data_IF_609838711616
#
_entry.id   IF_609838711616
#
_cell.length_a   1.000
_cell.length_b   1.000
_cell.length_c   1.000
_cell.angle_alpha   90.00
_cell.angle_beta   90.00
_cell.angle_gamma   90.00
#
_symmetry.space_group_name_H-M   'P 1'
#
loop_
_entity.id
_entity.type
_entity.pdbx_description
1 polymer ?
#
# COMPACT_ATOMS: atom_id res chain seq x y z
N UNK A 1 4.53 6.44 -14.14
CA UNK A 1 3.27 7.22 -14.35
C UNK A 1 2.09 6.23 -13.77
N UNK A 2 1.27 6.98 -13.70
CA UNK A 2 -0.08 5.86 -13.08
C UNK A 2 -0.77 5.52 -14.75
N UNK A 3 -0.96 4.86 -14.18
CA UNK A 3 -1.76 3.37 -15.22
C UNK A 3 -2.98 3.38 -15.33
N UNK A 4 -3.89 2.36 -15.76
CA UNK A 4 -5.42 1.87 -15.41
C UNK A 4 -5.14 0.63 -14.73
N UNK A 5 -5.18 0.18 -13.81
CA UNK A 5 -5.14 -1.44 -13.20
C UNK A 5 -5.89 -2.23 -14.63
N UNK A 6 -6.39 -2.33 -15.42
CA UNK A 6 -6.53 -3.31 -16.41
C UNK A 6 -5.48 -3.29 -17.15
N UNK A 7 -4.43 -2.12 -17.67
CA UNK A 7 -3.36 -2.09 -18.26
C UNK A 7 -2.45 -2.84 -17.88
N UNK A 8 -2.07 -2.19 -16.29
CA UNK A 8 -1.02 -2.62 -15.56
C UNK A 8 -1.44 -4.68 -15.62
N UNK A 9 -2.33 -4.77 -15.06
CA UNK A 9 -2.85 -6.52 -14.91
C UNK A 9 -2.55 -7.12 -16.76
N UNK A 10 -2.49 -6.53 -18.07
CA UNK A 10 -3.05 -7.38 -19.11
C UNK A 10 -0.94 -7.14 -19.53
N UNK A 11 -0.51 -6.24 -18.63
CA UNK A 11 1.20 -5.97 -19.77
C UNK A 11 2.04 -6.46 -18.69
N UNK A 12 2.19 -5.59 -17.22
CA UNK A 12 3.00 -6.04 -16.68
C UNK A 12 2.89 -7.10 -15.77
N UNK A 13 1.37 -7.38 -14.83
CA UNK A 13 1.44 -8.35 -14.06
C UNK A 13 1.72 -9.81 -15.18
N UNK A 14 0.94 -10.48 -16.07
CA UNK A 14 0.77 -10.79 -16.90
C UNK A 14 1.82 -11.35 -17.85
N UNK A 15 3.17 -10.53 -17.41
CA UNK A 15 4.77 -11.10 -17.77
C UNK A 15 5.35 -11.89 -16.42
N UNK A 16 5.57 -10.88 -15.41
CA UNK A 16 6.23 -11.00 -14.12
C UNK A 16 5.42 -12.57 -14.10
N UNK A 17 4.22 -12.96 -14.04
CA UNK A 17 3.66 -13.88 -13.06
C UNK A 17 4.15 -15.17 -14.25
N UNK A 18 4.88 -15.13 -15.19
CA UNK A 18 5.25 -15.79 -15.81
C UNK A 18 6.76 -17.00 -14.86
N UNK A 19 7.23 -15.96 -13.95
CA UNK A 19 8.08 -15.62 -13.62
C UNK A 19 8.32 -16.92 -11.96
N UNK A 20 9.23 -17.73 -11.41
CA UNK A 20 9.03 -18.84 -10.33
C UNK A 20 8.64 -17.60 -9.14
N UNK A 21 8.38 -18.33 -8.33
CA UNK A 21 7.73 -17.56 -7.08
C UNK A 21 9.08 -16.83 -6.47
N UNK A 22 9.68 -18.23 -6.37
CA UNK A 22 11.58 -17.55 -5.58
C UNK A 22 12.33 -16.67 -6.71
N UNK A 23 11.68 -16.34 -7.81
CA UNK A 23 12.75 -14.80 -8.68
C UNK A 23 12.14 -13.81 -7.80
N UNK A 24 10.56 -14.18 -7.91
CA UNK A 24 10.05 -12.37 -7.71
C UNK A 24 9.72 -12.43 -6.25
N UNK A 25 10.11 -13.63 -5.14
CA UNK A 25 10.66 -12.82 -3.93
C UNK A 25 11.75 -12.36 -3.31
N UNK A 26 13.00 -12.94 -4.16
CA UNK A 26 14.17 -13.04 -3.82
C UNK A 26 15.00 -12.05 -4.29
N UNK A 27 14.11 -11.53 -5.82
CA UNK A 27 15.10 -10.67 -6.26
C UNK A 27 14.07 -9.46 -7.16
N UNK A 28 13.38 -9.80 -7.58
CA UNK A 28 12.59 -8.65 -7.76
C UNK A 28 11.67 -7.81 -7.21
N UNK A 29 10.92 -8.55 -6.14
CA UNK A 29 10.34 -7.84 -5.13
C UNK A 29 10.97 -6.30 -4.18
N UNK A 30 12.35 -6.94 -3.75
CA UNK A 30 13.52 -6.18 -3.72
C UNK A 30 14.39 -5.11 -4.76
N UNK A 31 13.85 -5.10 -5.76
CA UNK A 31 14.18 -4.16 -6.68
C UNK A 31 14.27 -2.70 -6.09
N UNK A 32 15.26 -1.94 -6.60
CA UNK A 32 14.95 -0.27 -6.89
C UNK A 32 15.39 0.14 -7.88
N UNK A 33 14.37 0.29 -8.94
CA UNK A 33 14.47 1.13 -10.15
C UNK A 33 14.82 2.18 -10.26
N UNK A 34 15.32 3.02 -11.15
CA UNK A 34 15.51 4.31 -11.35
C UNK A 34 13.73 5.22 -11.64
N UNK A 35 13.57 5.63 -10.59
CA UNK A 35 12.42 6.62 -10.67
C UNK A 35 12.50 8.16 -10.95
N UNK A 36 11.72 8.85 -11.31
CA UNK A 36 11.93 10.21 -11.44
C UNK A 36 11.79 10.86 -10.23
N UNK A 37 12.87 11.82 -9.97
CA UNK A 37 12.70 12.87 -9.19
C UNK A 37 11.74 13.93 -9.31
N UNK A 38 10.49 13.66 -8.52
CA UNK A 38 9.83 15.30 -8.92
C UNK A 38 9.99 15.91 -7.51
N UNK A 39 10.17 17.30 -7.67
CA UNK A 39 10.33 18.03 -6.47
C UNK A 39 9.45 19.30 -6.98
N UNK A 40 8.16 19.44 -5.90
CA UNK A 40 7.65 20.74 -6.23
C UNK A 40 6.67 20.70 -5.15
N UNK A 41 6.25 22.19 -4.88
CA UNK A 41 5.23 22.05 -3.51
C UNK A 41 4.23 22.40 -3.58
N UNK A 42 3.56 22.13 -4.99
CA UNK A 42 2.05 21.72 -5.34
C UNK A 42 1.30 20.54 -5.34
N UNK A 43 2.26 19.04 -5.38
CA UNK A 43 1.85 18.18 -5.05
C UNK A 43 2.54 17.13 -3.68
N UNK A 44 1.56 16.18 -3.97
CA UNK A 44 1.96 14.91 -3.06
C UNK A 44 2.00 14.37 -3.79
N UNK A 45 2.83 13.50 -4.24
CA UNK A 45 3.63 12.23 -5.01
C UNK A 45 3.02 10.89 -3.94
N UNK A 46 2.72 9.74 -4.79
CA UNK A 46 2.57 8.31 -4.11
C UNK A 46 3.65 8.04 -3.17
N UNK A 47 3.96 7.79 -2.02
CA UNK A 47 5.10 7.09 -1.11
C UNK A 47 5.44 5.42 -1.58
N UNK A 48 4.29 4.96 -2.53
CA UNK A 48 4.81 3.52 -2.37
C UNK A 48 3.93 3.30 -4.21
N UNK A 49 4.82 2.55 -4.89
CA UNK A 49 4.01 1.92 -5.72
C UNK A 49 3.06 0.80 -5.65
N UNK A 50 1.82 0.72 -6.36
CA UNK A 50 0.80 -0.26 -6.07
C UNK A 50 -0.80 0.33 -6.25
N UNK A 51 -1.63 -0.42 -6.29
CA UNK A 51 -3.04 -0.10 -6.47
C UNK A 51 -3.77 0.60 -5.43
N UNK A 52 -4.73 1.83 -5.60
CA UNK A 52 -5.27 2.52 -4.82
C UNK A 52 -6.04 1.80 -4.41
N UNK A 53 -6.61 1.37 -3.51
CA UNK A 53 -7.47 0.10 -3.10
C UNK A 53 -8.86 1.04 -2.15
N UNK A 54 -8.58 1.64 -2.06
CA UNK A 54 -9.38 2.94 -1.33
C UNK A 54 -8.97 4.49 -1.03
N UNK A 55 -9.94 5.59 -1.14
CA UNK A 55 -9.58 7.11 -1.00
C UNK A 55 -10.54 7.28 -0.08
N UNK A 56 -10.74 7.77 1.22
CA UNK A 56 -11.93 8.78 1.83
C UNK A 56 -11.59 9.85 2.93
N UNK A 57 -12.20 10.36 3.17
CA UNK A 57 -12.10 11.09 4.16
C UNK A 57 -12.59 11.03 5.72
N UNK A 58 -12.11 10.83 6.40
CA UNK A 58 -12.11 9.92 7.98
C UNK A 58 -12.02 11.08 9.18
N UNK A 59 -12.85 11.06 9.86
CA UNK A 59 -12.86 11.24 11.41
C UNK A 59 -11.66 11.00 11.95
N UNK A 60 -11.11 11.32 13.50
CA UNK A 60 -10.19 10.83 14.16
C UNK A 60 -10.63 9.52 14.43
N UNK A 61 -11.99 9.34 15.13
CA UNK A 61 -12.53 8.53 15.99
C UNK A 61 -13.11 6.86 15.07
N UNK A 62 -13.06 7.53 13.56
CA UNK A 62 -13.92 6.77 12.68
C UNK A 62 -12.52 5.64 11.99
N UNK A 63 -13.42 3.94 12.19
CA UNK A 63 -12.55 3.56 11.72
C UNK A 63 -11.92 3.27 10.24
N UNK A 64 -10.70 3.45 10.08
CA UNK A 64 -9.65 3.84 9.16
C UNK A 64 -10.03 3.02 7.78
N UNK A 65 -9.15 1.31 8.51
CA UNK A 65 -9.18 -0.26 8.23
C UNK A 65 -9.29 -0.97 9.13
N UNK A 66 -9.81 -2.22 8.47
CA UNK A 66 -10.21 -3.63 9.44
C UNK A 66 -8.78 -4.61 8.55
N UNK A 67 -8.24 -4.54 9.53
CA UNK A 67 -7.08 -5.33 9.76
C UNK A 67 -6.98 -6.82 10.23
N UNK A 68 -7.25 -7.61 9.77
CA UNK A 68 -7.53 -9.21 10.09
C UNK A 68 -8.67 -8.88 11.25
N UNK A 69 -9.51 -8.81 11.07
CA UNK A 69 -10.37 -8.55 12.08
C UNK A 69 -10.66 -7.22 13.12
N UNK A 70 -9.54 -6.40 13.04
CA UNK A 70 -9.34 -5.40 13.92
C UNK A 70 -9.94 -4.35 13.22
N UNK A 71 -10.40 -3.45 13.66
CA UNK A 71 -10.81 -1.89 13.36
C UNK A 71 -9.70 -0.98 13.73
N UNK A 72 -9.41 -0.31 12.79
CA UNK A 72 -8.29 0.88 13.26
C UNK A 72 -8.76 2.17 13.10
N UNK A 73 -8.83 3.25 14.35
CA UNK A 73 -8.70 4.68 14.18
C UNK A 73 -7.62 5.13 13.53
N UNK A 74 -7.74 6.43 12.94
CA UNK A 74 -6.74 7.79 12.23
C UNK A 74 -5.89 7.81 13.81
N UNK A 75 -6.48 7.70 15.06
CA UNK A 75 -5.35 8.07 16.32
C UNK A 75 -4.53 6.97 16.81
N UNK A 76 -5.51 5.34 16.23
CA UNK A 76 -4.53 4.38 16.05
C UNK A 76 -3.33 4.39 15.35
N UNK A 77 -3.45 4.25 14.06
CA UNK A 77 -2.83 4.14 13.23
C UNK A 77 -1.49 5.84 13.08
N UNK A 78 -2.11 6.59 13.41
CA UNK A 78 -1.01 7.77 13.80
C UNK A 78 -0.12 7.63 15.59
N UNK A 79 -0.67 6.55 16.03
CA UNK A 79 0.05 6.75 17.91
C UNK A 79 -0.73 7.55 18.78
N UNK A 80 -1.82 8.48 18.26
CA UNK A 80 -1.43 9.55 19.15
C UNK A 80 -3.16 10.08 19.01
N UNK A 81 -3.20 9.79 20.79
CA UNK A 81 -4.96 9.64 21.42
C UNK A 81 -5.53 11.09 21.20
N UNK A 82 -4.89 12.09 20.92
CA UNK A 82 -5.02 13.79 21.33
C UNK A 82 -5.08 13.81 19.47
N UNK A 83 -5.21 12.93 18.73
CA UNK A 83 -5.31 13.34 17.38
C UNK A 83 -6.86 13.72 17.13
N UNK A 84 -7.33 14.93 16.56
CA UNK A 84 -8.44 15.38 16.14
C UNK A 84 -8.56 16.10 15.23
N UNK A 85 -8.02 15.75 13.82
CA UNK A 85 -8.24 16.52 12.99
C UNK A 85 -8.94 14.92 11.70
N UNK A 86 -9.96 15.70 10.53
CA UNK A 86 -10.69 14.94 9.75
C UNK A 86 -8.92 14.57 8.59
N UNK A 87 -8.82 13.29 8.41
CA UNK A 87 -7.70 13.63 7.51
C UNK A 87 -8.20 12.39 6.27
N UNK A 88 -7.94 13.03 4.52
CA UNK A 88 -7.71 12.15 3.83
C UNK A 88 -6.74 10.93 3.41
N UNK A 89 -7.49 9.92 3.59
CA UNK A 89 -6.41 8.25 3.74
C UNK A 89 -6.85 7.76 2.64
N UNK A 90 -5.51 7.43 2.24
CA UNK A 90 -5.59 6.65 0.48
C UNK A 90 -4.47 5.36 0.79
N UNK A 91 -5.57 3.94 0.62
CA UNK A 91 -4.83 2.72 0.92
C UNK A 91 -4.16 2.75 -0.46
N UNK A 92 -3.04 1.80 -0.32
CA UNK A 92 -2.09 1.58 -1.30
C UNK A 92 -2.15 0.03 -0.93
N UNK A 93 -2.37 -0.81 -2.04
CA UNK A 93 -2.09 -1.89 -2.06
C UNK A 93 -0.84 -2.54 -2.54
N UNK A 94 0.25 -3.03 -2.09
CA UNK A 94 1.87 -3.27 -2.77
C UNK A 94 1.71 -4.63 -2.81
N UNK A 95 1.53 -5.39 -4.15
CA UNK A 95 1.76 -6.74 -4.58
C UNK A 95 3.07 -7.15 -4.93
N UNK A 96 3.11 -8.60 -5.45
CA UNK A 96 4.57 -8.94 -5.52
C UNK A 96 5.62 -7.55 -6.43
N UNK A 97 4.41 -7.56 -7.71
CA UNK A 97 4.61 -7.29 -8.83
C UNK A 97 5.55 -5.91 -8.79
N UNK A 98 4.91 -4.76 -7.71
CA UNK A 98 5.03 -3.37 -7.19
C UNK A 98 6.65 -3.31 -6.57
N UNK A 99 6.58 -2.41 -7.02
CA UNK A 99 8.61 -1.50 -5.58
C UNK A 99 8.32 -1.76 -4.57
N UNK A 100 8.78 -2.36 -3.41
CA UNK A 100 8.33 -2.18 -1.93
C UNK A 100 9.61 -1.04 -1.37
N UNK A 101 9.90 -0.19 -2.24
CA UNK A 101 11.15 0.68 -1.84
C UNK A 101 10.12 2.30 -2.01
N UNK A 102 9.96 2.37 -0.65
CA UNK A 102 8.88 3.43 -0.12
C UNK A 102 9.80 4.74 -0.47
N UNK A 103 9.25 6.02 -0.61
CA UNK A 103 9.82 7.14 -0.98
C UNK A 103 9.06 8.21 -0.02
N UNK A 104 9.76 9.32 0.32
CA UNK A 104 9.01 10.43 1.17
C UNK A 104 8.34 11.24 0.17
N UNK A 105 7.21 11.15 0.35
CA UNK A 105 5.65 11.75 -0.48
C UNK A 105 5.83 13.46 -1.05
N UNK A 106 6.63 14.12 -0.24
CA UNK A 106 6.38 15.81 0.10
C UNK A 106 8.18 15.95 0.77
N UNK A 107 7.79 17.41 0.00
CA UNK A 107 9.42 17.97 0.55
C UNK A 107 9.66 18.60 2.56
N UNK A 108 9.82 18.65 3.27
CA UNK A 108 9.99 18.74 4.24
C UNK A 108 10.96 18.50 5.21
N UNK A 109 10.88 18.18 6.85
CA UNK A 109 11.81 17.82 7.22
C UNK A 109 11.46 16.30 7.83
N UNK A 110 12.20 15.32 7.73
CA UNK A 110 11.78 13.74 8.17
C UNK A 110 12.41 14.49 9.83
N UNK A 111 10.88 13.22 10.28
CA UNK A 111 11.27 13.55 11.92
C UNK A 111 10.89 11.67 12.01
N UNK A 112 11.79 10.99 12.83
CA UNK A 112 11.56 9.46 12.92
C UNK A 112 11.23 9.13 14.54
N UNK A 113 9.82 8.20 14.16
CA UNK A 113 9.41 7.69 15.59
C UNK A 113 9.26 6.01 15.81
N UNK A 114 9.50 5.28 16.70
CA UNK A 114 9.10 4.24 16.38
C UNK A 114 8.07 4.08 17.42
N UNK A 115 6.96 3.37 16.53
CA UNK A 115 5.65 3.41 17.45
C UNK A 115 5.17 2.14 17.79
N UNK A 116 4.45 1.87 18.81
CA UNK A 116 4.51 0.46 19.46
C UNK A 116 3.58 -0.33 18.73
N UNK A 117 4.22 -1.58 18.60
CA UNK A 117 3.64 -2.90 17.83
C UNK A 117 1.91 -2.91 17.46
N UNK A 118 1.75 -3.02 15.96
CA UNK A 118 0.60 -3.60 16.59
C UNK A 118 0.10 -5.09 16.41
N UNK A 119 -1.07 -5.24 17.46
CA UNK A 119 -1.29 -6.74 17.55
C UNK A 119 -2.26 -6.76 16.20
N UNK A 120 -1.80 -8.06 15.73
CA UNK A 120 -2.49 -8.51 14.55
C UNK A 120 -2.91 -9.90 14.77
N UNK A 121 -3.49 -10.47 14.05
CA UNK A 121 -3.73 -11.93 13.89
C UNK A 121 -2.61 -12.77 12.79
N UNK A 122 -1.82 -13.72 13.44
CA UNK A 122 -0.78 -14.29 12.21
C UNK A 122 -1.65 -15.18 11.05
N UNK A 123 -1.89 -14.30 10.37
CA UNK A 123 -2.03 -14.83 8.59
C UNK A 123 -0.91 -15.03 7.83
N UNK A 124 -0.47 -16.14 7.28
CA UNK A 124 0.63 -15.84 6.12
C UNK A 124 0.40 -15.01 5.21
N UNK A 125 1.04 -13.97 5.40
CA UNK A 125 1.41 -12.93 4.17
C UNK A 125 0.86 -13.33 2.58
N UNK A 126 1.39 -14.24 2.11
CA UNK A 126 1.31 -14.93 0.95
C UNK A 126 -0.37 -15.51 1.01
N UNK A 127 -0.57 -16.02 1.48
CA UNK A 127 -1.68 -16.52 1.72
C UNK A 127 -3.10 -14.85 1.45
N UNK A 128 -2.79 -14.33 2.33
CA UNK A 128 -4.03 -12.86 2.09
C UNK A 128 -3.48 -12.36 0.71
N UNK A 129 -2.19 -12.10 0.04
CA UNK A 129 -2.07 -11.62 -1.06
C UNK A 129 -2.46 -12.50 -2.45
N UNK A 130 -2.76 -14.16 -2.24
CA UNK A 130 -3.59 -14.50 -3.03
C UNK A 130 -4.82 -14.27 -3.13
N UNK A 131 -5.59 -14.27 -2.15
CA UNK A 131 -7.03 -13.88 -1.66
C UNK A 131 -7.35 -12.35 -2.33
N UNK A 132 -6.54 -11.70 -2.35
CA UNK A 132 -6.93 -10.15 -2.69
C UNK A 132 -6.66 -10.06 -3.99
N UNK A 133 -5.30 -10.23 -4.69
CA UNK A 133 -4.81 -10.77 -6.10
C UNK A 133 -6.32 -11.44 -6.78
N UNK A 134 -6.70 -12.70 -6.13
CA UNK A 134 -7.74 -13.39 -6.76
C UNK A 134 -9.62 -13.00 -6.82
N UNK A 135 -9.25 -11.51 -5.81
CA UNK A 135 -10.39 -10.76 -5.70
C UNK A 135 -10.17 -9.46 -7.00
N UNK A 136 -9.06 -9.38 -7.07
CA UNK A 136 -8.96 -7.91 -7.98
C UNK A 136 -9.28 -8.26 -9.35
N UNK A 137 -8.31 -9.71 -9.80
CA UNK A 137 -8.36 -10.02 -11.04
C UNK A 137 -9.21 -11.31 -11.51
N UNK A 138 -10.37 -11.32 -10.64
CA UNK A 138 -11.39 -12.33 -10.92
C UNK A 138 -12.66 -11.69 -10.13
N UNK A 139 -13.16 -10.43 -10.08
CA UNK A 139 -13.89 -10.09 -9.18
C UNK A 139 -15.67 -10.64 -8.96
N UNK A 140 -15.87 -11.42 -10.19
CA UNK A 140 -16.92 -12.63 -10.03
C UNK A 140 -16.62 -13.65 -9.81
N UNK A 141 -16.10 -14.06 -8.95
CA UNK A 141 -16.02 -15.75 -8.23
C UNK A 141 -16.03 -15.42 -6.73
N UNK A 142 -17.28 -15.33 -6.60
CA UNK A 142 -17.63 -15.69 -5.23
C UNK A 142 -17.66 -17.23 -5.14
#
# INVERSE_FOLDING_TARGET
>A
MAQKLEDWLNGEVKELSKLPVGDLSNTFFFRDPLRPNHIDWEHFYSPADGTIIYQKVVQPDEAVVEIKGIDYTLKDVMGNDEYDRPSLVIGIFMSFYDVHINRIPYGGVLTYESLEPIESTNKPMLAVEKDILNKVINPNRS
#
